data_IF_441887082461
#
_entry.id   IF_441887082461
#
_cell.length_a   1.000
_cell.length_b   1.000
_cell.length_c   1.000
_cell.angle_alpha   90.00
_cell.angle_beta   90.00
_cell.angle_gamma   90.00
#
_symmetry.space_group_name_H-M   'P 1'
#
loop_
_entity.id
_entity.type
_entity.pdbx_description
1 polymer ?
#
# COMPACT_ATOMS: atom_id res chain seq x y z
N UNK A 1 5.84 -13.59 22.09
CA UNK A 1 5.52 -11.89 21.88
C UNK A 1 3.67 -11.36 21.89
N UNK A 2 2.92 -10.89 23.41
CA UNK A 2 2.10 -9.79 23.83
C UNK A 2 1.47 -9.27 22.74
N UNK A 3 0.09 -9.51 22.68
CA UNK A 3 -0.65 -8.26 21.16
C UNK A 3 -0.64 -7.25 22.18
N UNK A 4 -0.13 -6.05 21.32
CA UNK A 4 -0.50 -4.67 21.68
C UNK A 4 -1.93 -4.58 21.37
N UNK A 5 -2.35 -3.45 22.68
CA UNK A 5 -3.50 -3.19 22.38
C UNK A 5 -5.04 -4.65 22.57
N UNK A 6 -4.75 -5.20 23.05
CA UNK A 6 -5.74 -6.36 23.38
C UNK A 6 -7.71 -6.23 23.09
N UNK A 7 -8.20 -6.70 22.65
CA UNK A 7 -9.38 -6.01 22.72
C UNK A 7 -10.22 -7.49 23.23
N UNK A 8 -11.23 -7.30 24.64
CA UNK A 8 -12.33 -8.50 24.60
C UNK A 8 -13.79 -7.72 25.14
N UNK A 9 -14.44 -8.36 24.52
CA UNK A 9 -14.43 -9.53 23.33
C UNK A 9 -13.99 -9.15 22.43
N UNK A 10 -13.31 -10.09 21.48
CA UNK A 10 -12.31 -9.71 19.96
C UNK A 10 -14.05 -9.28 19.32
N UNK A 11 -13.67 -8.19 18.05
CA UNK A 11 -14.31 -7.76 17.57
C UNK A 11 -14.44 -8.69 16.44
N UNK A 12 -15.93 -8.88 15.86
CA UNK A 12 -16.26 -9.56 14.42
C UNK A 12 -15.95 -8.80 13.16
N UNK A 13 -15.49 -9.78 12.49
CA UNK A 13 -14.76 -9.12 11.01
C UNK A 13 -15.46 -9.95 9.84
N UNK A 14 -15.02 -10.00 8.62
CA UNK A 14 -15.08 -10.62 7.28
C UNK A 14 -13.84 -10.34 6.79
N UNK A 15 -13.94 -11.42 5.25
CA UNK A 15 -13.20 -10.90 4.58
C UNK A 15 -13.80 -11.23 2.89
N UNK A 16 -13.70 -10.50 2.10
CA UNK A 16 -14.15 -10.25 0.98
C UNK A 16 -13.40 -10.20 -0.06
N UNK A 17 -14.11 -10.75 -1.83
CA UNK A 17 -13.69 -10.76 -2.90
C UNK A 17 -14.16 -10.87 -3.89
N UNK A 18 -13.99 -10.62 -5.07
CA UNK A 18 -14.90 -11.05 -6.11
C UNK A 18 -16.33 -12.17 -5.94
N UNK A 19 -15.47 -13.04 -4.94
CA UNK A 19 -16.58 -14.09 -5.29
C UNK A 19 -17.74 -13.59 -4.32
N UNK A 20 -17.74 -12.57 -3.56
CA UNK A 20 -19.01 -12.34 -2.46
C UNK A 20 -19.90 -11.50 -3.58
N UNK A 21 -19.10 -10.89 -4.81
CA UNK A 21 -20.04 -9.94 -5.95
C UNK A 21 -20.24 -8.46 -5.24
N UNK A 22 -21.55 -8.25 -5.06
CA UNK A 22 -22.21 -7.08 -4.58
C UNK A 22 -22.40 -7.05 -2.89
N UNK A 23 -21.50 -6.40 -2.30
CA UNK A 23 -21.83 -6.58 -0.49
C UNK A 23 -22.75 -4.75 -0.65
N UNK A 24 -23.92 -5.37 0.38
CA UNK A 24 -24.51 -4.27 0.88
C UNK A 24 -23.94 -4.19 2.36
N UNK A 25 -23.27 -3.30 2.52
CA UNK A 25 -21.60 -2.88 3.41
C UNK A 25 -22.84 -2.17 4.40
N UNK A 26 -23.68 -1.11 4.47
CA UNK A 26 -24.69 -0.77 5.66
C UNK A 26 -25.23 -2.08 6.41
N UNK A 27 -25.74 -3.17 6.12
CA UNK A 27 -26.32 -4.48 6.41
C UNK A 27 -25.53 -4.77 7.15
N UNK A 28 -24.37 -5.29 6.38
CA UNK A 28 -22.93 -5.99 7.08
C UNK A 28 -22.91 -4.89 8.40
N UNK A 29 -22.43 -3.95 8.08
CA UNK A 29 -21.97 -2.98 10.09
C UNK A 29 -23.58 -2.85 10.80
N UNK A 30 -24.79 -2.71 9.87
CA UNK A 30 -26.38 -3.07 10.98
C UNK A 30 -26.26 -4.30 11.58
N UNK A 31 -25.54 -5.42 11.11
CA UNK A 31 -25.73 -6.73 11.85
C UNK A 31 -24.17 -7.15 12.64
N UNK A 32 -23.56 -5.81 13.13
CA UNK A 32 -22.68 -5.95 14.17
C UNK A 32 -21.01 -6.14 13.49
N UNK A 33 -20.73 -6.49 12.43
CA UNK A 33 -19.22 -5.97 11.74
C UNK A 33 -18.54 -5.23 12.25
N UNK A 34 -17.27 -4.97 12.80
CA UNK A 34 -16.59 -3.79 12.92
C UNK A 34 -15.60 -3.70 12.01
N UNK A 35 -14.96 -4.82 11.43
CA UNK A 35 -13.97 -4.61 10.03
C UNK A 35 -14.39 -5.76 8.59
N UNK A 36 -13.81 -5.07 7.43
CA UNK A 36 -13.58 -6.08 6.67
C UNK A 36 -11.92 -5.89 6.06
N UNK A 37 -11.28 -7.55 5.76
CA UNK A 37 -10.50 -7.14 4.61
C UNK A 37 -10.75 -7.30 3.26
N UNK A 38 -10.45 -6.50 2.74
CA UNK A 38 -10.99 -6.32 1.12
C UNK A 38 -9.59 -7.36 0.26
N UNK A 39 -9.71 -8.07 -0.85
CA UNK A 39 -9.22 -8.27 -1.58
C UNK A 39 -8.89 -7.35 -2.85
N UNK A 40 -7.32 -7.00 -2.87
CA UNK A 40 -6.88 -5.86 -3.26
C UNK A 40 -6.77 -6.87 -4.74
N UNK A 41 -6.08 -7.52 -5.20
CA UNK A 41 -6.21 -8.32 -6.13
C UNK A 41 -5.22 -10.20 -5.83
N UNK A 42 -4.55 -10.32 -6.79
CA UNK A 42 -3.42 -11.30 -6.60
C UNK A 42 -2.07 -11.16 -7.41
N UNK A 43 -1.31 -11.31 -7.33
CA UNK A 43 0.11 -11.62 -7.30
C UNK A 43 0.85 -12.45 -8.05
N UNK A 44 0.90 -12.62 -9.28
CA UNK A 44 1.62 -13.86 -10.17
C UNK A 44 3.22 -13.77 -9.65
N UNK A 45 3.50 -15.31 -10.28
CA UNK A 45 4.72 -15.71 -9.80
C UNK A 45 6.29 -14.28 -9.86
N UNK A 46 5.79 -13.59 -10.39
CA UNK A 46 6.97 -12.54 -11.23
C UNK A 46 6.60 -11.20 -10.49
N UNK A 47 5.85 -11.34 -9.99
CA UNK A 47 5.16 -10.53 -9.20
C UNK A 47 4.43 -9.13 -9.61
N UNK A 48 3.92 -9.50 -10.77
CA UNK A 48 2.74 -8.67 -11.45
C UNK A 48 1.20 -9.27 -11.10
N UNK A 49 0.44 -7.79 -11.26
CA UNK A 49 -0.59 -7.99 -10.06
C UNK A 49 -1.70 -7.92 -10.90
N UNK A 50 -2.82 -8.73 -11.01
CA UNK A 50 -4.26 -8.67 -11.57
C UNK A 50 -5.05 -8.20 -10.24
N UNK A 51 -5.59 -6.92 -10.42
CA UNK A 51 -7.01 -6.23 -9.14
C UNK A 51 -7.69 -6.98 -9.56
N UNK A 52 -8.34 -7.34 -8.00
CA UNK A 52 -10.08 -8.05 -8.12
C UNK A 52 -11.12 -7.07 -8.79
N UNK A 53 -11.99 -7.26 -9.38
CA UNK A 53 -12.48 -6.55 -10.28
C UNK A 53 -13.72 -5.67 -9.05
N UNK A 54 -13.74 -6.64 -7.84
CA UNK A 54 -14.81 -5.38 -6.87
C UNK A 54 -14.03 -4.87 -5.65
N UNK A 55 -12.30 -4.43 -5.83
CA UNK A 55 -11.71 -4.12 -5.23
C UNK A 55 -12.20 -2.67 -4.62
N UNK A 56 -12.23 -1.90 -5.42
CA UNK A 56 -12.64 -0.67 -5.55
C UNK A 56 -14.06 -0.27 -4.76
N UNK A 57 -15.16 -0.90 -5.06
CA UNK A 57 -16.59 -0.77 -4.78
C UNK A 57 -16.17 -1.59 -3.48
N UNK A 58 -15.65 -2.56 -3.29
CA UNK A 58 -15.54 -2.97 -1.70
C UNK A 58 -14.91 -1.87 -0.40
N UNK A 59 -13.94 -1.67 -1.13
CA UNK A 59 -13.20 -0.60 -0.30
C UNK A 59 -13.61 0.37 0.19
N UNK A 60 -14.28 1.71 -0.95
CA UNK A 60 -14.96 2.46 -0.42
C UNK A 60 -16.14 2.03 0.17
N UNK A 61 -16.63 1.08 -0.08
CA UNK A 61 -18.59 1.14 0.30
C UNK A 61 -18.23 0.56 1.67
N UNK A 62 -17.24 -0.16 2.17
CA UNK A 62 -17.05 -1.07 3.72
C UNK A 62 -16.36 0.78 4.43
N UNK A 63 -15.49 1.39 3.75
CA UNK A 63 -15.05 2.38 4.46
C UNK A 63 -16.26 3.54 4.95
N UNK A 64 -17.17 3.47 3.88
CA UNK A 64 -17.81 4.70 3.53
C UNK A 64 -19.55 4.13 4.96
N UNK A 65 -19.82 2.51 4.66
CA UNK A 65 -20.09 2.26 5.96
C UNK A 65 -19.62 2.08 7.82
N UNK A 66 -18.54 2.71 7.45
CA UNK A 66 -17.46 2.63 9.09
C UNK A 66 -17.46 1.51 10.03
N UNK A 67 -16.79 0.51 8.24
CA UNK A 67 -16.36 -0.61 9.03
C UNK A 67 -14.93 0.40 9.00
N UNK A 68 -13.52 -0.71 10.11
CA UNK A 68 -12.16 -0.82 9.63
C UNK A 68 -12.17 -1.52 8.60
N UNK A 69 -11.33 -0.83 7.96
CA UNK A 69 -10.78 -1.57 6.20
C UNK A 69 -9.38 -1.84 6.44
N UNK A 70 -9.09 -3.07 5.75
CA UNK A 70 -7.13 -3.01 5.09
C UNK A 70 -7.69 -4.13 4.14
N UNK A 71 -6.66 -4.83 3.61
CA UNK A 71 -6.38 -5.12 2.40
C UNK A 71 -5.89 -6.41 2.47
N UNK A 72 -6.04 -7.00 1.60
CA UNK A 72 -5.19 -8.62 1.28
C UNK A 72 -4.61 -8.68 -0.38
N UNK A 73 -3.44 -9.03 -0.76
CA UNK A 73 -3.16 -9.52 -2.21
C UNK A 73 -2.65 -11.32 -2.22
N UNK A 74 -3.43 -12.06 -2.53
CA UNK A 74 -3.09 -13.17 -3.11
C UNK A 74 -2.40 -13.41 -3.74
N UNK A 75 -1.23 -14.19 -3.02
CA UNK A 75 -0.10 -14.78 -3.60
C UNK A 75 0.43 -15.95 -4.37
N UNK A 76 0.91 -15.88 -5.12
CA UNK A 76 1.90 -16.42 -6.36
C UNK A 76 3.08 -16.39 -6.28
N UNK A 77 3.72 -15.36 -5.92
CA UNK A 77 5.24 -14.74 -5.52
C UNK A 77 5.96 -16.29 -5.54
N UNK A 78 7.28 -15.85 -6.25
CA UNK A 78 8.14 -17.23 -6.06
C UNK A 78 9.64 -16.69 -5.96
N UNK A 79 10.00 -15.48 -5.75
CA UNK A 79 11.05 -14.61 -4.92
C UNK A 79 10.85 -13.88 -4.37
N UNK A 80 12.00 -13.39 -3.41
CA UNK A 80 12.08 -11.88 -2.84
C UNK A 80 12.10 -10.78 -3.97
N UNK A 81 12.98 -11.24 -5.04
CA UNK A 81 13.12 -9.84 -6.10
C UNK A 81 11.09 -9.63 -6.34
N UNK A 82 10.49 -10.49 -7.10
CA UNK A 82 9.09 -10.42 -7.14
C UNK A 82 8.31 -9.98 -6.19
N UNK A 83 8.51 -10.35 -4.62
CA UNK A 83 8.15 -9.90 -3.60
C UNK A 83 7.99 -8.38 -3.63
N UNK A 84 9.05 -8.00 -3.57
CA UNK A 84 9.63 -6.39 -3.48
C UNK A 84 8.54 -5.79 -4.88
N UNK A 85 8.71 -6.14 -5.93
CA UNK A 85 7.54 -5.43 -7.18
C UNK A 85 6.25 -6.06 -6.89
N UNK A 86 5.97 -7.03 -6.76
CA UNK A 86 4.52 -6.45 -5.94
C UNK A 86 4.14 -6.26 -4.86
N UNK A 87 4.74 -5.62 -3.77
CA UNK A 87 4.60 -4.82 -2.90
C UNK A 87 4.69 -3.36 -3.57
N UNK A 88 5.24 -3.06 -4.19
CA UNK A 88 5.35 -1.66 -4.78
C UNK A 88 4.36 -1.50 -5.71
N UNK A 89 3.52 -2.16 -6.53
CA UNK A 89 2.32 -2.31 -7.06
C UNK A 89 1.01 -2.82 -6.26
N UNK A 90 1.48 -3.33 -5.10
CA UNK A 90 0.30 -2.96 -4.17
C UNK A 90 -0.13 -1.05 -3.62
N UNK A 91 1.09 -0.63 -3.49
CA UNK A 91 1.41 0.38 -2.98
C UNK A 91 0.62 1.53 -3.95
N UNK A 92 1.35 1.16 -5.46
CA UNK A 92 0.16 2.11 -6.73
C UNK A 92 -1.32 2.08 -6.53
N UNK A 93 -1.43 0.89 -6.50
CA UNK A 93 -3.01 0.52 -6.17
C UNK A 93 -3.60 1.60 -4.85
N UNK A 94 -3.27 1.37 -3.31
CA UNK A 94 -3.53 2.19 -3.12
C UNK A 94 -3.49 3.38 -2.55
N UNK A 95 -2.41 4.01 -3.57
CA UNK A 95 -2.35 5.34 -3.07
C UNK A 95 -3.55 6.34 -3.11
N UNK A 96 -4.93 6.09 -3.64
CA UNK A 96 -6.27 6.75 -3.48
C UNK A 96 -6.72 6.26 -2.26
N UNK A 97 -6.31 5.47 -1.68
CA UNK A 97 -6.84 4.60 -0.34
C UNK A 97 -6.50 4.63 1.41
N UNK A 98 -7.37 4.96 1.92
CA UNK A 98 -6.96 5.44 3.19
C UNK A 98 -7.22 4.26 3.90
N UNK A 99 -6.40 3.29 4.66
CA UNK A 99 -6.32 2.06 5.03
C UNK A 99 -6.95 2.59 6.67
N UNK A 100 -7.30 1.56 7.53
CA UNK A 100 -7.50 1.48 9.14
C UNK A 100 -6.76 0.55 9.10
N UNK A 101 -6.72 -0.30 8.66
CA UNK A 101 -6.45 -1.68 9.12
C UNK A 101 -4.86 -2.55 8.04
N UNK A 102 -4.18 -3.19 8.57
CA UNK A 102 -2.96 -3.80 7.68
C UNK A 102 -3.06 -3.92 6.48
N UNK A 103 -2.07 -3.96 5.17
CA UNK A 103 -1.85 -4.91 3.86
C UNK A 103 -1.40 -5.81 4.34
N UNK A 104 -1.88 -6.86 3.70
CA UNK A 104 -1.82 -8.31 4.44
C UNK A 104 -1.19 -8.54 2.82
N UNK A 105 -0.44 -9.65 3.24
CA UNK A 105 0.37 -10.75 1.96
C UNK A 105 -0.44 -12.33 2.36
N UNK A 106 -1.55 -12.83 1.55
CA UNK A 106 -2.02 -13.81 1.87
C UNK A 106 -1.40 -14.65 1.02
N UNK A 107 -0.67 -15.78 2.05
CA UNK A 107 0.07 -16.73 1.24
C UNK A 107 0.38 -18.25 1.64
N UNK A 108 -0.68 -18.46 0.81
CA UNK A 108 -1.27 -20.05 1.55
C UNK A 108 -0.95 -20.94 -0.07
N UNK A 109 -0.40 -20.94 -1.07
CA UNK A 109 -0.91 -21.62 -2.40
C UNK A 109 0.38 -22.80 -2.16
N UNK A 110 -0.44 -23.72 -1.48
CA UNK A 110 -0.08 -24.71 -0.97
C UNK A 110 0.57 -25.58 -2.09
N UNK A 111 0.15 -25.36 -3.52
CA UNK A 111 0.97 -26.34 -4.59
C UNK A 111 2.35 -25.67 -5.30
N UNK A 112 2.66 -24.42 -4.61
CA UNK A 112 3.64 -24.12 -5.18
C UNK A 112 4.17 -23.80 -3.76
N UNK A 113 4.30 -23.28 -2.58
CA UNK A 113 5.16 -23.25 -1.88
C UNK A 113 5.28 -24.43 -0.62
N UNK A 114 4.79 -25.70 -0.76
CA UNK A 114 5.46 -26.90 -0.21
C UNK A 114 6.29 -27.13 -0.60
N UNK A 115 6.64 -26.88 -2.14
CA UNK A 115 8.27 -27.07 -2.67
C UNK A 115 9.06 -26.28 -2.37
N UNK A 116 9.29 -25.03 -1.65
CA UNK A 116 10.21 -24.08 -1.10
C UNK A 116 10.50 -24.35 0.26
N UNK A 117 11.97 -24.45 0.23
CA UNK A 117 12.15 -24.55 1.85
C UNK A 117 11.27 -23.47 2.75
N UNK A 118 11.74 -23.87 4.30
CA UNK A 118 10.88 -22.87 4.80
C UNK A 118 11.71 -21.75 5.04
N UNK A 119 12.79 -21.41 5.32
CA UNK A 119 13.53 -19.95 4.38
C UNK A 119 13.24 -19.13 3.45
N UNK A 120 13.33 -19.88 2.52
CA UNK A 120 12.55 -19.41 1.33
C UNK A 120 11.53 -18.71 1.10
N UNK A 121 10.53 -19.61 1.98
CA UNK A 121 9.21 -18.74 1.96
C UNK A 121 9.07 -17.84 2.96
N UNK A 122 9.79 -18.07 4.27
CA UNK A 122 9.88 -16.93 4.92
C UNK A 122 10.73 -15.16 4.42
N UNK A 123 12.15 -15.50 3.71
CA UNK A 123 12.29 -14.64 2.94
C UNK A 123 11.60 -13.66 1.79
N UNK A 124 10.72 -14.42 1.27
CA UNK A 124 9.85 -13.98 0.25
C UNK A 124 9.07 -13.37 1.22
N UNK A 125 8.19 -13.58 2.01
CA UNK A 125 6.94 -12.91 2.71
C UNK A 125 7.84 -11.36 3.84
N UNK A 126 8.84 -11.63 3.93
CA UNK A 126 10.07 -10.71 4.76
C UNK A 126 10.20 -9.76 3.76
N UNK A 127 10.46 -9.80 2.53
CA UNK A 127 10.57 -8.93 1.74
C UNK A 127 9.18 -8.17 1.08
N UNK A 128 8.29 -8.91 0.93
CA UNK A 128 6.89 -7.82 1.06
C UNK A 128 7.03 -7.18 1.85
N UNK A 129 6.75 -7.59 2.81
CA UNK A 129 6.29 -7.08 4.20
C UNK A 129 7.08 -5.90 4.62
N UNK A 130 8.61 -5.83 4.39
CA UNK A 130 9.43 -4.92 4.65
C UNK A 130 9.62 -3.94 3.71
N UNK A 131 8.96 -3.99 2.38
CA UNK A 131 8.18 -2.88 1.37
C UNK A 131 7.19 -2.14 1.96
N UNK A 132 6.24 -2.64 2.53
CA UNK A 132 5.13 -2.43 2.69
C UNK A 132 5.06 -1.51 4.02
N UNK A 133 5.76 -1.77 4.68
CA UNK A 133 6.19 -0.97 6.70
C UNK A 133 6.99 -0.09 6.04
N UNK A 134 7.97 -0.12 5.11
CA UNK A 134 8.87 0.62 4.99
C UNK A 134 7.89 2.15 4.58
N UNK A 135 6.91 1.62 3.39
CA UNK A 135 5.92 2.73 3.04
C UNK A 135 5.10 3.07 3.81
N UNK A 136 5.06 2.95 5.22
CA UNK A 136 4.48 3.42 6.03
C UNK A 136 3.23 2.86 6.67
N UNK A 137 2.76 1.67 5.50
CA UNK A 137 2.10 0.68 5.96
C UNK A 137 1.95 0.11 6.96
N UNK A 138 0.98 -0.61 7.81
CA UNK A 138 1.21 -1.64 8.88
C UNK A 138 1.32 -2.74 8.16
N UNK A 139 2.05 -3.84 7.68
CA UNK A 139 1.93 -5.01 7.16
C UNK A 139 1.31 -5.87 8.26
N UNK A 140 1.14 -7.14 7.33
CA UNK A 140 0.35 -8.41 7.97
C UNK A 140 0.94 -9.36 7.45
N UNK A 141 1.07 -10.92 7.79
CA UNK A 141 1.28 -12.32 7.30
C UNK A 141 -0.48 -12.94 7.51
N UNK A 142 -0.83 -13.48 6.62
CA UNK A 142 -1.80 -14.09 6.93
C UNK A 142 -1.49 -15.76 6.29
N UNK A 143 -1.95 -16.25 6.63
CA UNK A 143 -1.92 -18.23 6.31
C UNK A 143 -2.84 -18.71 6.95
N UNK A 144 -2.80 -20.45 6.33
CA UNK A 144 -3.25 -20.97 7.55
C UNK A 144 -2.42 -22.09 8.64
N UNK A 145 -3.04 -22.25 9.70
CA UNK A 145 -2.23 -22.84 10.85
C UNK A 145 -1.58 -23.66 10.49
N UNK A 146 -1.70 -25.17 9.78
CA UNK A 146 -0.53 -26.08 9.27
C UNK A 146 0.24 -25.90 8.33
N UNK A 147 -0.26 -24.69 7.87
CA UNK A 147 1.13 -24.34 6.39
C UNK A 147 2.13 -23.32 7.59
N UNK A 148 1.62 -22.60 7.97
CA UNK A 148 2.69 -21.64 9.23
C UNK A 148 4.01 -22.83 9.93
N UNK A 149 3.07 -24.28 10.75
CA UNK A 149 3.70 -24.88 11.47
C UNK A 149 4.99 -25.61 10.44
N UNK A 150 4.40 -26.13 9.84
CA UNK A 150 5.32 -26.86 8.52
C UNK A 150 6.41 -26.41 7.83
N UNK A 151 5.41 -25.37 7.09
CA UNK A 151 6.39 -24.56 5.88
C UNK A 151 6.85 -23.38 6.27
N UNK A 152 6.62 -22.73 7.11
CA UNK A 152 7.29 -20.81 7.72
C UNK A 152 9.04 -21.50 8.96
N UNK A 153 9.35 -20.53 9.11
CA UNK A 153 10.67 -20.55 9.60
C UNK A 153 9.79 -18.90 10.72
N UNK A 154 9.12 -19.82 11.79
CA UNK A 154 8.07 -18.70 12.30
C UNK A 154 9.32 -17.69 13.30
N UNK A 155 10.89 -17.86 13.58
CA UNK A 155 11.28 -17.83 14.46
C UNK A 155 12.35 -15.97 13.20
N UNK A 156 12.01 -16.12 12.05
CA UNK A 156 12.99 -15.66 10.81
C UNK A 156 11.23 -14.63 10.39
N UNK A 157 10.18 -15.12 10.68
CA UNK A 157 9.58 -14.40 10.25
C UNK A 157 9.05 -12.71 10.64
N UNK A 158 9.19 -12.09 10.16
CA UNK A 158 8.31 -10.51 10.44
C UNK A 158 7.27 -10.61 11.09
N UNK A 159 6.71 -10.54 12.09
CA UNK A 159 5.44 -10.64 12.71
C UNK A 159 5.03 -9.46 13.26
N UNK A 160 5.29 -8.33 13.00
CA UNK A 160 5.04 -6.73 12.99
C UNK A 160 3.92 -6.58 14.62
N UNK A 161 3.00 -6.50 14.31
CA UNK A 161 1.71 -5.99 15.40
C UNK A 161 1.27 -7.37 15.58
N UNK A 162 1.07 -8.62 15.13
CA UNK A 162 0.84 -10.08 14.92
C UNK A 162 0.87 -10.28 13.50
N UNK A 163 -0.38 -11.66 13.76
CA UNK A 163 -0.54 -12.61 12.46
C UNK A 163 -2.03 -12.44 12.00
N UNK A 164 -2.76 -12.60 10.58
CA UNK A 164 -4.04 -13.41 10.64
C UNK A 164 -3.78 -14.53 10.04
N UNK A 165 -4.38 -15.51 10.94
CA UNK A 165 -4.58 -16.93 10.49
C UNK A 165 -5.56 -17.85 10.50
N UNK A 166 -5.61 -18.32 9.55
CA UNK A 166 -7.04 -19.43 9.12
C UNK A 166 -7.03 -20.77 10.03
N UNK A 167 -8.46 -20.98 10.39
CA UNK A 167 -8.34 -22.43 11.04
C UNK A 167 -9.64 -22.46 11.68
N UNK A 168 -9.95 -23.58 11.21
CA UNK A 168 -11.82 -24.23 11.30
C UNK A 168 -11.57 -25.29 12.27
N UNK A 169 -10.90 -25.39 12.95
CA UNK A 169 -11.00 -26.64 14.02
C UNK A 169 -11.29 -25.70 15.28
N UNK A 170 -12.05 -24.91 15.42
CA UNK A 170 -11.77 -24.11 16.82
C UNK A 170 -11.11 -23.78 17.73
N UNK A 171 -9.77 -23.44 17.32
CA UNK A 171 -8.53 -22.87 17.85
C UNK A 171 -7.67 -22.03 16.73
N UNK A 172 -7.07 -21.76 17.48
CA UNK A 172 -5.93 -20.77 16.47
C UNK A 172 -4.35 -21.25 16.27
N UNK A 173 -3.76 -22.10 17.29
CA UNK A 173 -3.06 -22.88 17.09
C UNK A 173 -1.86 -22.42 16.93
N UNK A 174 -1.80 -21.20 16.68
CA UNK A 174 -0.64 -20.59 16.76
C UNK A 174 -0.12 -19.17 17.50
N UNK A 175 0.65 -18.89 18.11
CA UNK A 175 0.83 -17.81 19.28
C UNK A 175 1.05 -16.22 18.36
N UNK A 176 0.45 -14.79 18.92
CA UNK A 176 0.40 -13.65 18.37
C UNK A 176 -0.35 -13.68 17.24
N UNK A 177 -1.28 -14.59 16.87
CA UNK A 177 -2.62 -14.40 16.15
C UNK A 177 -3.36 -12.58 16.17
N UNK A 178 -3.64 -11.88 15.73
CA UNK A 178 -4.01 -10.57 15.47
C UNK A 178 -5.15 -10.70 15.56
N UNK A 179 -5.85 -11.47 14.00
CA UNK A 179 -6.56 -11.78 13.59
C UNK A 179 -6.64 -13.21 13.04
N UNK A 180 -7.64 -13.97 13.73
CA UNK A 180 -8.48 -15.34 13.72
C UNK A 180 -9.48 -15.65 12.75
N UNK A 181 -9.62 -16.40 11.47
CA UNK A 181 -10.41 -16.38 10.24
C UNK A 181 -10.77 -17.62 10.85
N UNK A 182 -11.93 -17.86 11.16
CA UNK A 182 -12.68 -19.20 11.68
C UNK A 182 -13.67 -19.22 11.29
N UNK A 183 -13.76 -19.38 10.45
CA UNK A 183 -15.11 -20.10 9.17
C UNK A 183 -14.86 -19.52 7.82
N UNK A 184 -14.70 -20.46 7.13
CA UNK A 184 -14.75 -20.03 5.35
C UNK A 184 -16.40 -20.22 4.71
N UNK A 185 -17.39 -19.99 5.68
CA UNK A 185 -19.06 -20.25 5.41
C UNK A 185 -19.43 -19.53 6.34
N UNK A 186 -19.38 -18.91 6.34
CA UNK A 186 -20.35 -18.14 7.00
C UNK A 186 -21.52 -17.09 6.84
N UNK A 187 -22.90 -17.35 7.09
CA UNK A 187 -23.34 -16.38 6.20
C UNK A 187 -24.12 -14.53 6.98
N UNK A 188 -23.88 -13.84 6.30
CA UNK A 188 -23.43 -12.23 6.63
C UNK A 188 -24.86 -11.71 6.23
N UNK A 189 -25.57 -11.15 6.87
CA UNK A 189 -26.81 -10.38 6.28
C UNK A 189 -25.60 -8.90 5.86
N UNK A 190 -26.84 -8.55 3.88
CA UNK A 190 -25.82 -7.62 3.20
C UNK A 190 -24.73 -8.48 2.06
N UNK A 191 -23.95 -10.21 2.19
CA UNK A 191 -23.58 -10.41 1.53
C UNK A 191 -23.90 -11.87 1.13
N UNK A 192 -23.75 -12.21 -0.54
CA UNK A 192 -24.42 -13.01 -0.89
C UNK A 192 -23.94 -14.47 -0.88
N UNK A 193 -24.05 -15.73 -1.14
CA UNK A 193 -23.41 -16.52 -0.72
C UNK A 193 -23.05 -16.82 0.97
N UNK A 194 -21.79 -17.59 0.91
CA UNK A 194 -20.49 -18.09 1.75
C UNK A 194 -19.51 -16.41 2.08
N UNK A 195 -19.45 -15.87 3.22
CA UNK A 195 -18.08 -14.96 3.66
C UNK A 195 -17.27 -16.31 4.54
N UNK A 196 -16.35 -15.34 4.65
CA UNK A 196 -15.02 -15.66 5.79
C UNK A 196 -15.52 -14.73 6.84
N UNK A 197 -15.13 -15.18 8.16
CA UNK A 197 -15.64 -14.96 9.37
C UNK A 197 -14.00 -14.73 10.33
N UNK A 198 -14.08 -13.58 10.44
CA UNK A 198 -13.08 -13.31 11.32
C UNK A 198 -13.05 -12.74 12.57
N UNK A 199 -11.97 -13.04 13.76
CA UNK A 199 -12.21 -12.12 15.03
C UNK A 199 -11.06 -11.94 15.05
N UNK A 200 -11.08 -10.31 15.38
CA UNK A 200 -9.50 -9.65 15.55
C UNK A 200 -9.42 -9.65 17.48
N UNK A 201 -8.50 -9.65 17.78
CA UNK A 201 -8.02 -9.63 19.05
C UNK A 201 -7.50 -8.60 19.66
N UNK A 202 -6.83 -7.55 18.92
CA UNK A 202 -6.14 -6.44 19.20
C UNK A 202 -6.43 -5.36 18.54
N UNK A 203 -6.66 -3.71 18.97
CA UNK A 203 -6.94 -2.73 18.21
C UNK A 203 -6.05 -2.19 16.97
N UNK A 204 -5.82 -3.18 15.82
CA UNK A 204 -5.30 -2.74 14.76
C UNK A 204 -5.55 -1.68 14.46
N UNK A 205 -6.98 -0.85 14.18
CA UNK A 205 -7.47 0.50 13.66
C UNK A 205 -6.32 1.51 14.61
N UNK A 206 -6.17 1.09 15.91
CA UNK A 206 -5.49 2.07 16.85
C UNK A 206 -4.06 1.62 16.83
N UNK A 207 -3.48 0.63 16.10
CA UNK A 207 -2.27 0.77 15.75
C UNK A 207 -1.81 1.55 14.88
N UNK A 208 -2.53 1.21 13.59
CA UNK A 208 -2.25 1.97 12.24
C UNK A 208 -2.49 3.40 12.47
N UNK A 209 -3.48 3.75 13.29
CA UNK A 209 -3.31 5.26 13.47
C UNK A 209 -1.71 5.71 14.00
N UNK A 210 -1.82 5.14 15.05
CA UNK A 210 -0.46 5.81 15.47
C UNK A 210 0.54 5.22 15.12
N UNK A 211 0.89 4.67 14.12
CA UNK A 211 2.18 4.19 13.51
C UNK A 211 2.00 5.02 12.07
N UNK A 212 1.39 5.83 11.84
CA UNK A 212 1.75 6.77 11.07
C UNK A 212 1.26 6.39 9.57
N UNK A 213 0.21 5.64 9.47
CA UNK A 213 0.10 5.26 7.81
C UNK A 213 -0.28 6.24 6.91
N UNK A 214 0.70 6.21 5.70
CA UNK A 214 0.64 6.59 4.30
C UNK A 214 -0.93 7.02 4.26
N UNK A 215 -1.04 8.25 3.54
CA UNK A 215 -2.45 8.49 3.31
C UNK A 215 -3.54 9.81 4.25
N UNK A 216 -2.17 9.80 5.34
CA UNK A 216 -2.74 10.64 6.46
C UNK A 216 -1.35 12.11 6.60
N UNK A 217 -0.57 12.46 5.85
CA UNK A 217 0.53 13.25 5.34
C UNK A 217 -0.47 14.03 4.21
N UNK A 218 -1.41 14.77 4.98
CA UNK A 218 -1.54 15.61 3.55
C UNK A 218 -1.07 16.34 2.95
N UNK A 219 -1.21 16.61 1.64
CA UNK A 219 -0.14 17.23 0.87
C UNK A 219 -0.98 18.38 0.58
N UNK A 220 -0.54 19.78 1.12
CA UNK A 220 -0.98 21.11 0.79
C UNK A 220 -0.36 21.59 -0.49
N UNK A 221 -1.71 21.81 -1.36
CA UNK A 221 -0.96 22.23 -2.54
C UNK A 221 0.22 23.96 -2.53
N UNK A 222 0.96 23.96 -3.28
CA UNK A 222 1.91 24.95 -3.21
C UNK A 222 2.51 25.41 -4.46
N UNK A 223 2.11 26.71 -4.58
CA UNK A 223 2.57 27.55 -5.65
C UNK A 223 4.13 28.17 -5.94
N UNK A 224 4.01 28.24 -6.71
CA UNK A 224 5.51 29.36 -6.97
C UNK A 224 6.43 28.61 -6.38
N UNK A 225 6.82 27.18 -6.07
CA UNK A 225 7.77 26.91 -5.80
C UNK A 225 8.37 25.82 -6.53
N UNK A 226 9.45 25.40 -6.62
CA UNK A 226 10.07 24.79 -7.92
C UNK A 226 11.73 24.41 -6.59
N UNK A 227 11.42 22.74 -7.11
CA UNK A 227 12.72 21.70 -6.44
C UNK A 227 13.63 21.92 -7.39
N UNK A 228 14.94 22.68 -6.78
CA UNK A 228 16.40 22.26 -7.13
C UNK A 228 17.11 21.28 -6.82
N UNK A 229 17.17 20.58 -8.01
CA UNK A 229 18.42 19.07 -7.49
C UNK A 229 19.86 19.81 -8.03
N UNK A 230 20.66 19.74 -7.60
CA UNK A 230 21.93 19.99 -7.20
C UNK A 230 23.07 19.00 -7.57
N UNK A 231 22.84 17.89 -6.56
CA UNK A 231 23.63 16.55 -6.92
C UNK A 231 22.69 15.34 -6.99
N UNK A 232 22.34 15.22 -7.81
CA UNK A 232 22.07 14.29 -8.57
C UNK A 232 22.10 12.48 -7.29
N UNK A 233 23.35 12.81 -7.04
CA UNK A 233 24.26 11.12 -6.82
C UNK A 233 22.87 10.50 -5.51
N UNK A 234 22.29 11.47 -4.84
CA UNK A 234 20.87 10.86 -3.94
C UNK A 234 19.48 11.58 -4.14
N UNK A 235 19.40 11.93 -4.91
CA UNK A 235 17.91 12.33 -5.55
C UNK A 235 16.92 11.52 -5.78
N UNK A 236 16.75 10.51 -4.74
CA UNK A 236 15.96 8.84 -5.11
C UNK A 236 14.13 10.32 -5.13
N UNK A 237 13.65 9.41 -6.27
CA UNK A 237 12.57 9.88 -6.33
C UNK A 237 11.39 8.78 -5.79
N UNK A 238 10.26 8.51 -5.55
CA UNK A 238 9.30 7.99 -5.51
C UNK A 238 7.92 7.81 -5.72
N UNK A 239 7.47 6.62 -5.90
CA UNK A 239 6.15 6.46 -6.68
C UNK A 239 4.86 6.72 -5.39
N UNK A 240 5.09 7.02 -3.84
CA UNK A 240 4.26 6.93 -2.92
C UNK A 240 5.27 7.85 -1.97
N UNK A 241 4.22 8.37 -0.90
CA UNK A 241 4.52 9.45 0.31
C UNK A 241 5.42 8.48 1.08
N UNK A 242 6.63 8.26 0.57
CA UNK A 242 7.97 7.35 1.48
C UNK A 242 9.12 7.13 1.20
N UNK A 243 10.31 7.39 1.48
CA UNK A 243 11.49 7.03 1.10
C UNK A 243 11.98 5.57 1.15
N UNK A 244 10.85 4.90 0.97
CA UNK A 244 11.27 3.53 0.65
C UNK A 244 10.07 3.08 -0.37
N UNK A 245 9.62 4.09 -0.88
CA UNK A 245 8.93 3.53 -2.41
C UNK A 245 9.70 4.50 -3.76
N UNK A 246 10.61 3.65 -3.21
CA UNK A 246 11.68 3.99 -4.60
C UNK A 246 11.45 3.38 -5.71
N UNK A 247 11.97 4.18 -6.88
CA UNK A 247 11.77 3.66 -8.23
C UNK A 247 12.87 3.11 -8.54
N UNK A 248 12.62 2.06 -8.95
CA UNK A 248 13.84 1.01 -9.51
C UNK A 248 14.10 0.56 -10.97
N UNK A 249 15.06 0.99 -11.67
CA UNK A 249 15.11 1.20 -13.23
C UNK A 249 15.84 -0.12 -13.67
N UNK A 250 15.82 -0.46 -14.67
CA UNK A 250 15.86 -1.81 -15.85
C UNK A 250 16.89 -2.53 -14.82
N UNK A 251 17.85 -2.09 -14.35
CA UNK A 251 19.09 -2.83 -13.97
C UNK A 251 18.92 -3.04 -12.68
N UNK A 252 17.67 -2.57 -11.78
CA UNK A 252 17.68 -3.07 -10.68
C UNK A 252 18.39 -1.71 -9.33
N UNK A 253 18.80 -0.79 -10.45
CA UNK A 253 19.06 -0.02 -9.09
C UNK A 253 17.72 1.30 -8.93
N UNK A 254 18.21 1.96 -7.70
CA UNK A 254 17.41 3.02 -7.59
C UNK A 254 17.24 4.06 -8.85
N UNK A 255 16.78 4.21 -9.20
CA UNK A 255 16.72 5.90 -10.03
C UNK A 255 16.52 6.75 -9.31
N UNK A 256 17.11 8.38 -9.98
CA UNK A 256 16.82 9.20 -9.29
C UNK A 256 16.65 10.37 -10.04
N UNK A 257 16.40 11.64 -9.81
CA UNK A 257 15.90 12.56 -10.29
C UNK A 257 17.18 13.04 -10.86
N UNK A 258 17.67 13.85 -12.40
CA UNK A 258 18.51 14.42 -12.67
C UNK A 258 18.85 16.07 -12.00
N UNK A 259 19.78 16.51 -12.18
CA UNK A 259 20.36 17.51 -12.12
C UNK A 259 18.95 18.52 -12.79
N UNK A 260 18.79 19.88 -11.59
CA UNK A 260 17.70 20.28 -12.80
C UNK A 260 16.64 20.96 -12.05
N UNK A 261 15.55 21.44 -12.48
CA UNK A 261 14.41 21.81 -11.80
C UNK A 261 13.37 21.69 -12.05
N UNK A 262 12.49 20.98 -10.84
CA UNK A 262 11.29 20.46 -10.81
C UNK A 262 9.93 21.55 -10.67
N UNK A 263 8.80 21.49 -11.50
CA UNK A 263 7.99 22.33 -10.72
C UNK A 263 7.29 21.48 -9.06
N UNK A 264 7.17 21.99 -8.06
CA UNK A 264 6.16 21.69 -6.92
C UNK A 264 4.72 21.39 -6.81
N UNK A 265 4.63 20.39 -7.08
CA UNK A 265 2.70 20.37 -6.87
C UNK A 265 2.20 20.83 -5.21
N UNK A 266 2.92 19.97 -5.03
CA UNK A 266 2.35 20.08 -3.11
C UNK A 266 3.55 19.50 -2.13
N UNK A 267 3.23 20.40 -1.20
CA UNK A 267 4.01 19.96 -0.20
C UNK A 267 3.45 19.26 1.53
N UNK A 268 4.20 18.20 2.19
CA UNK A 268 3.67 17.10 2.81
C UNK A 268 3.52 18.73 3.98
N UNK A 269 2.64 18.26 4.85
CA UNK A 269 2.22 18.95 5.88
C UNK A 269 2.79 18.48 7.18
N UNK A 270 3.71 18.04 7.24
CA UNK A 270 4.88 17.68 8.26
C UNK A 270 6.02 16.72 7.31
N UNK A 271 6.58 15.43 8.43
CA UNK A 271 7.49 14.84 7.94
C UNK A 271 7.15 13.57 7.13
N UNK A 272 7.88 13.34 5.98
CA UNK A 272 7.02 11.75 5.57
C UNK A 272 8.28 11.04 5.86
N UNK A 273 8.74 9.85 6.86
CA UNK A 273 9.98 9.06 7.06
C UNK A 273 10.86 9.92 7.68
N UNK A 274 10.84 11.00 8.20
CA UNK A 274 11.40 11.73 8.79
C UNK A 274 12.03 13.02 7.84
N UNK A 275 11.89 13.32 6.70
CA UNK A 275 12.31 13.95 5.85
C UNK A 275 11.09 15.10 5.59
N UNK A 276 11.05 16.21 5.03
CA UNK A 276 10.42 16.91 4.67
C UNK A 276 9.79 16.61 3.25
N UNK A 277 8.90 16.12 2.30
CA UNK A 277 8.82 15.87 1.28
C UNK A 277 8.12 16.74 0.28
N UNK A 278 7.89 16.54 -1.08
CA UNK A 278 7.51 17.16 -2.08
C UNK A 278 6.30 16.65 -3.28
N UNK A 279 5.57 16.48 -3.77
CA UNK A 279 4.67 16.13 -4.94
C UNK A 279 5.50 17.36 -6.17
N UNK A 280 5.99 16.53 -7.43
CA UNK A 280 6.65 17.23 -8.45
C UNK A 280 6.05 16.36 -9.82
N UNK A 281 6.22 16.87 -10.70
CA UNK A 281 5.68 16.25 -12.04
C UNK A 281 7.12 15.98 -12.09
N UNK A 282 7.41 14.68 -13.17
CA UNK A 282 8.45 14.14 -13.67
C UNK A 282 8.13 12.69 -14.84
N UNK A 283 8.50 13.38 -15.79
CA UNK A 283 8.77 12.09 -16.94
C UNK A 283 6.66 12.15 -16.91
N UNK A 284 6.14 13.21 -16.76
CA UNK A 284 4.79 12.77 -17.24
C UNK A 284 4.09 12.24 -15.77
N UNK A 285 4.59 12.11 -14.98
CA UNK A 285 3.54 11.68 -13.42
C UNK A 285 4.06 12.75 -12.35
N UNK A 286 3.40 12.41 -11.41
CA UNK A 286 3.59 12.87 -10.32
C UNK A 286 4.23 11.87 -9.31
N UNK A 287 5.41 12.04 -8.68
CA UNK A 287 6.21 11.61 -8.24
C UNK A 287 6.38 12.48 -7.12
N UNK A 288 7.13 11.91 -5.75
CA UNK A 288 7.47 12.32 -4.39
C UNK A 288 9.06 12.57 -4.88
N UNK A 289 9.65 13.79 -4.01
CA UNK A 289 10.95 13.72 -3.89
C UNK A 289 11.03 14.12 -2.15
N UNK A 290 12.18 13.91 -1.45
CA UNK A 290 12.52 14.05 -0.01
C UNK A 290 13.31 15.44 -0.28
N UNK A 291 12.90 16.07 0.34
CA UNK A 291 14.02 17.68 0.28
C UNK A 291 15.20 17.54 1.07
N UNK A 292 16.58 17.70 0.43
CA UNK A 292 17.99 16.72 1.43
C UNK A 292 19.08 18.12 1.27
N UNK A 293 18.61 19.38 1.72
CA UNK A 293 19.71 20.41 1.80
C UNK A 293 20.72 20.48 1.22
N UNK A 294 21.66 19.19 0.95
CA UNK A 294 22.84 19.09 0.75
C UNK A 294 22.69 18.52 -0.72
N UNK A 295 21.48 18.30 -1.66
CA UNK A 295 21.22 17.66 -2.67
C UNK A 295 20.16 18.63 -3.80
N UNK A 296 18.99 18.76 -2.92
CA UNK A 296 18.36 19.72 -3.70
C UNK A 296 17.37 20.27 -2.37
N UNK A 297 16.70 21.93 -3.14
CA UNK A 297 16.20 22.80 -1.84
C UNK A 297 14.82 22.92 -2.73
N UNK A 298 13.89 23.67 -1.93
CA UNK A 298 12.99 24.60 -2.52
C UNK A 298 13.55 26.04 -2.74
N UNK A 299 12.99 26.35 -3.89
CA UNK A 299 13.19 27.58 -4.13
C UNK A 299 12.14 28.49 -4.62
N UNK A 300 11.86 29.63 -5.04
CA UNK A 300 11.07 30.02 -5.85
C UNK A 300 10.76 30.19 -6.99
N UNK A 301 10.20 29.97 -7.38
CA UNK A 301 9.84 30.35 -9.49
C UNK A 301 10.40 31.49 -9.66
N UNK A 302 11.40 31.77 -10.13
CA UNK A 302 11.34 32.98 -10.93
C UNK A 302 10.51 33.89 -11.82
N UNK A 303 10.00 35.37 -11.28
CA UNK A 303 8.93 35.80 -11.87
C UNK A 303 9.40 36.01 -13.46
N UNK A 304 10.01 35.67 -13.96
CA UNK A 304 10.12 34.99 -15.62
C UNK A 304 9.98 34.25 -15.88
N UNK A 305 8.61 33.49 -16.26
CA UNK A 305 7.95 32.03 -16.70
C UNK A 305 9.13 31.34 -16.41
N UNK A 306 8.40 30.15 -16.03
CA UNK A 306 8.98 28.65 -16.02
C UNK A 306 9.33 28.39 -17.53
N UNK A 307 11.10 28.02 -17.92
CA UNK A 307 11.43 27.45 -18.35
C UNK A 307 11.32 25.79 -17.90
N UNK A 308 9.97 25.23 -18.43
CA UNK A 308 9.72 23.84 -18.04
C UNK A 308 10.55 23.35 -19.52
N UNK A 309 11.59 22.44 -18.77
CA UNK A 309 12.09 21.66 -20.01
C UNK A 309 11.39 20.10 -19.67
N UNK A 310 10.52 20.45 -20.76
CA UNK A 310 9.74 18.96 -20.94
C UNK A 310 10.46 17.87 -21.95
N UNK A 311 10.56 16.99 -20.99
CA UNK A 311 11.01 15.16 -22.21
C UNK A 311 10.00 15.24 -22.75
N UNK A 312 10.44 15.48 -23.76
CA UNK A 312 9.30 14.65 -25.03
C UNK A 312 8.31 13.90 -24.64
N UNK A 313 6.69 14.31 -24.84
CA UNK A 313 5.55 13.48 -24.06
C UNK A 313 5.21 12.69 -25.66
N UNK A 314 5.14 11.41 -24.77
CA UNK A 314 5.05 10.08 -25.73
C UNK A 314 3.42 10.28 -26.55
N UNK A 315 2.57 11.22 -26.15
CA UNK A 315 1.17 10.64 -26.34
C UNK A 315 0.24 12.28 -26.24
N UNK A 316 -0.59 12.13 -26.82
CA UNK A 316 -1.77 13.49 -27.28
C UNK A 316 -2.57 13.41 -25.54
N UNK A 317 -2.77 12.75 -25.21
CA UNK A 317 -3.50 12.68 -23.78
C UNK A 317 -2.88 13.20 -22.51
N UNK A 318 -1.88 12.86 -22.26
CA UNK A 318 -0.73 13.49 -21.12
C UNK A 318 -0.76 14.68 -21.27
N UNK A 319 -0.43 15.47 -22.19
CA UNK A 319 -0.09 16.92 -23.02
C UNK A 319 -1.97 17.69 -23.04
N UNK A 320 -3.06 17.01 -23.12
CA UNK A 320 -4.18 17.50 -22.38
C UNK A 320 -4.30 17.44 -20.84
N UNK A 321 -3.51 16.57 -20.14
CA UNK A 321 -3.84 16.79 -18.97
C UNK A 321 -2.48 17.93 -18.28
N UNK A 322 -1.45 17.69 -18.67
CA UNK A 322 -0.78 19.07 -18.09
C UNK A 322 -1.25 20.52 -18.46
N UNK A 323 -1.16 20.62 -20.08
CA UNK A 323 -2.60 21.99 -20.34
C UNK A 323 -3.48 22.28 -19.19
N UNK A 324 -4.81 21.46 -18.72
CA UNK A 324 -5.78 21.47 -18.44
C UNK A 324 -5.02 22.05 -16.52
N UNK A 325 -4.12 21.32 -16.11
CA UNK A 325 -3.32 21.43 -14.88
C UNK A 325 -2.92 22.63 -14.70
N UNK A 326 -2.02 23.28 -15.47
CA UNK A 326 -1.50 24.23 -15.89
C UNK A 326 -2.44 25.68 -15.82
N UNK A 327 -3.59 25.28 -16.49
CA UNK A 327 -4.38 26.11 -16.85
C UNK A 327 -5.47 26.34 -15.59
N UNK A 328 -5.71 25.35 -14.86
CA UNK A 328 -5.99 25.46 -13.26
C UNK A 328 -5.15 26.42 -12.43
N UNK A 329 -4.05 25.76 -12.56
CA UNK A 329 -3.55 26.91 -12.10
C UNK A 329 -2.50 28.46 -12.08
N UNK A 330 -3.61 28.82 -13.10
CA UNK A 330 -3.48 30.42 -14.01
C UNK A 330 -1.98 30.45 -15.29
N UNK A 331 -1.76 29.78 -15.26
CA UNK A 331 -0.65 29.15 -16.11
C UNK A 331 -0.93 28.79 -17.82
N UNK A 332 -0.42 29.77 -18.40
CA UNK A 332 -0.51 29.27 -20.07
C UNK A 332 0.50 28.22 -20.38
N UNK A 333 0.60 26.87 -21.22
CA UNK A 333 1.14 25.95 -21.20
C UNK A 333 1.31 26.18 -23.08
N UNK A 334 2.23 26.21 -23.72
CA UNK A 334 2.41 26.10 -24.82
C UNK A 334 3.92 24.72 -24.78
N UNK A 335 3.14 23.90 -25.76
CA UNK A 335 4.19 23.03 -26.28
C UNK A 335 4.93 23.29 -27.60
N UNK A 336 6.85 23.20 -27.37
CA UNK A 336 7.12 23.41 -28.78
C UNK A 336 7.38 21.61 -29.33
N UNK A 337 7.44 21.70 -30.97
CA UNK A 337 7.57 20.73 -31.10
C UNK A 337 8.78 20.21 -31.69
#
# INVERSE_FOLDING_TARGET
MTLKYEINPPAPGVDVSRYQGNVDWPRVKAAGYAFAFVRLGYANGDGSIVADPYFERNVTGAAAAGLAVGVYLYSYIDSEAHARIAAARTLELLAEHTLTLPVVLDYEHAAKYKKFSREKNTAICNAFMACIAAAGYLPMFYSYTSFVNSYMDMAALDRYEGLWIANYTGKIGVDNAAVWQHSSSGSVPGVQGRCDLNRMYCDLPRIVRESGTPGAVAFQPLSGKQLEVFDSSRCEYFTAPSIHAVVMNADGKTDKLPEGTYLVLALADGLVDGYPMVQILYGGNTVYAAILDDRCRLADTPDEGLDLHLVPMPNEGDRRNIRTYCEGLGFSAEFIW
#
